data_IF_253383433622
#
_entry.id   IF_253383433622
#
_cell.length_a   1.000
_cell.length_b   1.000
_cell.length_c   1.000
_cell.angle_alpha   90.00
_cell.angle_beta   90.00
_cell.angle_gamma   90.00
#
_symmetry.space_group_name_H-M   'P 1'
#
loop_
_entity.id
_entity.type
_entity.pdbx_description
1 polymer ?
#
# COMPACT_ATOMS: atom_id res chain seq x y z
N UNK A 1 19.64 22.67 19.77
CA UNK A 1 19.08 22.39 18.33
C UNK A 1 19.81 20.52 17.99
N UNK A 2 21.06 20.62 19.09
CA UNK A 2 21.97 19.83 18.65
C UNK A 2 21.30 18.61 19.06
N UNK A 3 20.54 18.31 20.19
CA UNK A 3 20.44 16.91 20.69
C UNK A 3 18.99 16.59 19.64
N UNK A 4 18.13 17.08 18.78
CA UNK A 4 17.03 16.46 17.99
C UNK A 4 17.83 15.81 16.63
N UNK A 5 18.72 16.66 16.19
CA UNK A 5 19.56 16.47 15.04
C UNK A 5 20.74 15.72 15.39
N UNK A 6 21.31 15.05 16.38
CA UNK A 6 21.85 14.24 16.78
C UNK A 6 21.05 12.47 17.17
N UNK A 7 19.87 12.99 17.52
CA UNK A 7 19.23 11.94 17.27
C UNK A 7 18.93 11.69 16.35
N UNK A 8 18.28 12.10 15.47
CA UNK A 8 17.99 12.26 13.79
C UNK A 8 19.20 11.24 13.06
N UNK A 9 20.75 11.96 13.11
CA UNK A 9 21.65 11.22 12.81
C UNK A 9 21.82 10.25 13.50
N UNK A 10 21.90 9.69 14.27
CA UNK A 10 21.90 8.04 15.17
C UNK A 10 21.11 7.24 14.41
N UNK A 11 20.01 7.89 14.26
CA UNK A 11 19.08 7.08 13.58
C UNK A 11 18.39 6.68 12.12
N UNK A 12 19.44 7.28 11.17
CA UNK A 12 19.11 7.90 10.12
C UNK A 12 19.36 6.29 9.29
N UNK A 13 20.42 5.24 9.48
CA UNK A 13 19.92 3.97 8.96
C UNK A 13 18.47 3.39 9.40
N UNK A 14 18.21 3.62 10.48
CA UNK A 14 16.90 2.66 10.64
C UNK A 14 15.46 3.84 10.42
N UNK A 15 15.65 4.78 9.86
CA UNK A 15 14.99 5.61 8.71
C UNK A 15 14.80 4.86 7.14
N UNK A 16 16.56 5.06 7.03
CA UNK A 16 16.37 4.37 5.33
C UNK A 16 15.84 2.85 5.25
N UNK A 17 15.92 1.84 6.52
CA UNK A 17 15.45 0.63 6.55
C UNK A 17 13.99 0.80 6.89
N UNK A 18 13.38 1.61 7.62
CA UNK A 18 12.17 1.92 7.37
C UNK A 18 11.41 2.14 6.09
N UNK A 19 12.21 3.13 5.23
CA UNK A 19 11.36 3.39 4.01
C UNK A 19 11.76 2.72 2.90
N UNK A 20 12.60 2.16 3.00
CA UNK A 20 12.94 0.90 1.68
C UNK A 20 12.04 -0.39 2.34
N UNK A 21 11.48 -0.75 3.44
CA UNK A 21 10.37 -1.53 3.49
C UNK A 21 9.24 -1.31 2.83
N UNK A 22 9.04 0.21 2.58
CA UNK A 22 7.94 0.68 1.87
C UNK A 22 7.81 0.97 1.10
N UNK A 23 8.72 1.23 0.14
CA UNK A 23 8.87 1.90 -1.10
C UNK A 23 9.57 0.82 -2.20
N UNK A 24 10.72 -0.06 -1.60
CA UNK A 24 10.82 -1.43 -2.35
C UNK A 24 12.27 -1.05 -2.99
N UNK A 25 12.84 -0.04 -3.36
CA UNK A 25 13.59 0.71 -3.79
C UNK A 25 14.92 1.37 -2.92
N UNK A 26 15.40 1.15 -3.23
CA UNK A 26 16.74 1.53 -2.10
C UNK A 26 17.05 2.73 -2.51
N UNK A 27 17.32 2.82 -3.65
CA UNK A 27 17.64 4.83 -3.92
C UNK A 27 16.38 6.06 -3.46
N UNK A 28 15.34 5.16 -3.55
CA UNK A 28 14.29 6.04 -3.68
C UNK A 28 13.35 6.35 -1.98
N UNK A 29 14.35 4.99 -1.40
CA UNK A 29 14.26 5.05 -0.11
C UNK A 29 15.08 6.18 0.67
N UNK A 30 16.26 6.11 0.16
CA UNK A 30 17.09 6.84 0.57
C UNK A 30 17.00 8.62 0.38
N UNK A 31 16.31 8.91 -1.28
CA UNK A 31 15.95 10.13 -1.43
C UNK A 31 14.86 10.82 -0.50
N UNK A 32 14.32 9.94 -0.19
CA UNK A 32 12.59 10.15 0.30
C UNK A 32 13.00 10.82 2.45
N UNK A 33 13.87 9.80 2.61
CA UNK A 33 14.49 10.59 4.07
C UNK A 33 15.14 11.14 4.06
N UNK A 34 16.34 11.38 2.95
CA UNK A 34 17.09 12.97 3.07
C UNK A 34 15.80 13.98 2.59
N UNK A 35 14.76 13.56 1.43
CA UNK A 35 13.76 15.31 1.89
C UNK A 35 13.15 15.23 2.79
N UNK A 36 12.66 14.17 3.89
CA UNK A 36 12.15 14.27 4.80
C UNK A 36 12.94 15.07 5.57
N UNK A 37 14.35 14.90 6.03
CA UNK A 37 15.12 15.50 7.15
C UNK A 37 15.23 17.22 7.00
N UNK A 38 14.99 17.42 5.54
CA UNK A 38 14.94 18.95 5.11
C UNK A 38 13.80 19.24 5.46
N UNK A 39 12.65 18.71 5.23
CA UNK A 39 10.95 19.19 5.85
C UNK A 39 11.48 19.28 7.38
N UNK A 40 11.54 18.46 7.78
CA UNK A 40 11.99 18.65 9.41
C UNK A 40 12.70 19.79 9.68
N UNK A 41 14.15 19.96 9.04
CA UNK A 41 15.01 21.13 9.28
C UNK A 41 14.15 22.45 9.14
N UNK A 42 13.37 22.22 8.19
CA UNK A 42 12.32 23.64 7.99
C UNK A 42 10.87 23.87 8.42
N UNK A 43 10.73 22.48 9.57
CA UNK A 43 9.57 22.36 10.39
C UNK A 43 9.41 23.95 11.47
N UNK A 44 8.39 24.70 11.75
CA UNK A 44 8.23 25.27 12.57
C UNK A 44 7.81 25.13 13.87
N UNK A 45 7.30 24.10 14.05
CA UNK A 45 7.11 23.07 15.32
C UNK A 45 8.48 22.18 15.05
N UNK A 46 9.21 22.50 16.04
CA UNK A 46 10.44 21.51 17.03
C UNK A 46 9.77 20.68 17.58
N UNK A 47 10.62 19.00 17.41
CA UNK A 47 10.04 18.27 18.66
C UNK A 47 10.93 18.64 19.85
N UNK A 48 10.54 17.58 20.91
CA UNK A 48 11.13 17.41 21.97
C UNK A 48 12.89 16.50 21.65
N UNK A 49 13.69 17.11 22.29
CA UNK A 49 15.06 16.08 22.13
C UNK A 49 14.80 14.63 22.39
N UNK A 50 15.92 13.59 21.60
CA UNK A 50 16.04 12.05 21.69
C UNK A 50 14.94 11.48 21.29
N UNK A 51 14.41 10.71 22.05
CA UNK A 51 13.12 9.30 21.33
C UNK A 51 11.88 10.70 21.02
N UNK A 52 11.72 11.49 21.41
CA UNK A 52 10.28 12.42 21.23
C UNK A 52 11.14 13.10 19.50
N UNK A 53 12.08 13.30 19.24
CA UNK A 53 12.69 14.01 17.94
C UNK A 53 12.50 12.74 16.72
N UNK A 54 12.96 11.40 17.42
CA UNK A 54 12.84 10.38 16.18
C UNK A 54 11.23 9.68 16.09
N UNK A 55 10.62 10.20 17.00
CA UNK A 55 8.55 9.63 17.25
C UNK A 55 7.89 10.32 16.17
N UNK A 56 8.67 11.89 16.03
CA UNK A 56 8.12 13.41 15.83
C UNK A 56 8.83 12.91 14.03
N UNK A 57 9.77 12.67 13.80
CA UNK A 57 10.58 12.28 12.14
C UNK A 57 9.63 11.30 11.67
N UNK A 58 9.55 10.03 11.99
CA UNK A 58 8.45 9.12 11.71
C UNK A 58 7.43 9.55 11.70
N UNK A 59 6.82 10.63 12.23
CA UNK A 59 5.62 11.41 11.59
C UNK A 59 5.88 11.67 10.05
N UNK A 60 6.24 12.35 9.88
CA UNK A 60 7.15 13.05 8.96
C UNK A 60 7.57 12.50 7.53
N UNK A 61 8.14 11.01 7.98
CA UNK A 61 8.54 10.34 7.07
C UNK A 61 7.24 9.34 6.50
N UNK A 62 6.43 9.23 7.36
CA UNK A 62 4.96 8.53 7.18
C UNK A 62 4.14 9.33 6.33
N UNK A 63 4.83 10.71 6.31
CA UNK A 63 3.29 11.60 5.20
C UNK A 63 4.04 11.93 4.22
N UNK A 64 6.16 11.80 3.60
CA UNK A 64 6.36 11.71 3.17
C UNK A 64 6.21 10.10 2.14
N UNK A 65 5.97 9.23 3.02
CA UNK A 65 5.40 8.07 2.11
C UNK A 65 4.38 8.03 1.43
N UNK A 66 3.20 8.52 2.08
CA UNK A 66 1.95 8.85 1.69
C UNK A 66 1.73 9.60 0.91
N UNK A 67 2.25 11.14 0.78
CA UNK A 67 2.29 11.82 -0.37
C UNK A 67 3.05 11.21 -2.03
N UNK A 68 4.15 10.42 -1.62
CA UNK A 68 4.83 9.96 -3.05
C UNK A 68 3.95 8.93 -3.43
N UNK A 69 3.08 8.58 -2.42
CA UNK A 69 2.44 7.21 -3.29
C UNK A 69 0.88 7.88 -4.04
N UNK A 70 0.37 8.68 -3.26
CA UNK A 70 -0.80 9.82 -3.91
C UNK A 70 0.24 10.47 -5.21
N UNK A 71 1.04 10.58 -5.06
CA UNK A 71 1.72 11.46 -7.01
C UNK A 71 1.71 10.04 -7.68
N UNK A 72 2.05 9.09 -7.55
CA UNK A 72 2.49 7.82 -8.11
C UNK A 72 1.01 7.52 -8.71
N UNK A 73 -0.11 7.45 -7.70
CA UNK A 73 -1.33 6.86 -8.38
C UNK A 73 -1.84 8.28 -9.15
N UNK A 74 -1.61 9.34 -9.24
CA UNK A 74 -2.06 10.20 -10.02
C UNK A 74 -1.57 10.17 -11.27
N UNK A 75 -0.30 10.01 -11.25
CA UNK A 75 0.52 9.61 -12.39
C UNK A 75 -0.10 8.82 -13.61
N UNK A 76 0.09 7.48 -12.72
CA UNK A 76 -0.48 6.34 -13.71
C UNK A 76 -2.02 6.31 -13.89
N UNK A 77 -2.64 7.12 -13.05
CA UNK A 77 -4.10 7.25 -13.42
C UNK A 77 -4.19 8.36 -14.90
N UNK A 78 -3.10 9.65 -14.68
CA UNK A 78 -3.04 10.26 -15.98
C UNK A 78 -2.64 9.52 -17.50
N UNK A 79 -1.46 8.29 -16.81
CA UNK A 79 -0.92 7.56 -18.19
C UNK A 79 -2.30 6.79 -18.37
N UNK A 80 -2.85 5.80 -18.09
CA UNK A 80 -4.45 5.39 -17.76
C UNK A 80 -4.96 6.03 -18.92
N UNK A 81 -5.47 6.96 -18.60
CA UNK A 81 -5.87 8.23 -19.41
C UNK A 81 -5.76 8.25 -20.33
N UNK A 82 -4.00 8.36 -20.80
CA UNK A 82 -4.00 8.83 -22.22
C UNK A 82 -3.52 7.15 -23.12
N UNK A 83 -3.41 6.20 -22.55
CA UNK A 83 -3.33 4.70 -22.83
C UNK A 83 -4.69 3.95 -23.46
N UNK A 84 -5.96 4.98 -22.78
CA UNK A 84 -7.31 4.77 -23.17
C UNK A 84 -7.30 5.26 -24.16
N UNK A 85 -6.47 6.41 -24.84
CA UNK A 85 -6.86 6.82 -26.30
C UNK A 85 -6.20 6.57 -27.47
N UNK A 86 -5.16 4.88 -26.89
CA UNK A 86 -4.20 3.97 -28.17
C UNK A 86 -5.16 2.53 -28.24
N UNK A 87 -5.53 2.05 -29.09
CA UNK A 87 -6.19 0.77 -29.29
C UNK A 87 -5.88 0.18 -28.64
N UNK A 88 -6.46 -0.73 -28.30
CA UNK A 88 -6.45 -1.94 -27.27
C UNK A 88 -5.29 -3.21 -27.74
N UNK A 89 -4.33 -3.43 -26.32
CA UNK A 89 -3.55 -4.40 -26.42
C UNK A 89 -3.95 -5.14 -25.00
N UNK A 90 -3.80 -6.24 -25.45
CA UNK A 90 -4.31 -7.25 -24.42
C UNK A 90 -3.46 -7.26 -23.19
N UNK A 91 -4.10 -6.47 -21.97
CA UNK A 91 -2.79 -6.33 -20.78
C UNK A 91 -2.35 -7.63 -20.51
N UNK A 92 -0.70 -7.65 -20.21
CA UNK A 92 0.33 -8.51 -20.14
C UNK A 92 0.29 -8.60 -18.08
N UNK A 93 -0.09 -9.69 -17.63
CA UNK A 93 -0.18 -10.75 -16.89
C UNK A 93 0.29 -9.67 -15.89
N UNK A 94 -0.13 -8.83 -15.17
CA UNK A 94 1.30 -8.16 -14.06
C UNK A 94 1.08 -9.14 -12.98
N UNK A 95 2.02 -10.08 -12.42
CA UNK A 95 2.38 -10.28 -11.35
C UNK A 95 1.96 -9.94 -10.13
N UNK A 96 1.18 -9.51 -9.60
CA UNK A 96 0.31 -9.23 -8.64
C UNK A 96 0.85 -9.53 -7.28
N UNK A 97 2.14 -9.68 -7.24
CA UNK A 97 2.95 -10.12 -5.15
C UNK A 97 1.50 -9.73 -4.36
N UNK A 98 0.56 -10.40 -4.27
CA UNK A 98 -0.59 -10.58 -2.82
C UNK A 98 -0.24 -9.94 -1.89
N UNK A 99 -0.31 -9.30 -1.09
CA UNK A 99 -0.21 -8.87 0.29
C UNK A 99 -0.86 -9.97 1.55
N UNK A 100 0.31 -10.60 2.42
CA UNK A 100 -0.16 -11.37 3.56
C UNK A 100 -1.01 -11.04 4.14
N UNK A 101 -1.60 -9.07 3.76
CA UNK A 101 -3.04 -9.24 4.96
C UNK A 101 -3.70 -9.37 3.87
N UNK A 102 -4.06 -9.44 2.87
CA UNK A 102 -5.15 -10.33 1.89
C UNK A 102 -5.18 -11.58 2.49
N UNK A 103 -3.92 -12.30 2.09
CA UNK A 103 -4.63 -14.01 2.37
C UNK A 103 -5.10 -13.85 3.88
N UNK A 104 -4.45 -12.79 4.82
CA UNK A 104 -5.56 -13.10 6.59
C UNK A 104 -6.19 -12.40 7.00
N UNK A 105 -7.12 -11.76 5.71
CA UNK A 105 -8.55 -10.92 6.12
C UNK A 105 -9.26 -11.49 4.80
N UNK A 106 -8.75 -12.51 3.96
CA UNK A 106 -9.90 -12.96 2.72
C UNK A 106 -10.66 -14.40 3.99
N UNK A 107 -10.18 -15.12 4.95
CA UNK A 107 -11.29 -15.80 5.97
C UNK A 107 -12.34 -14.79 6.74
N UNK A 108 -11.95 -14.20 6.52
CA UNK A 108 -13.17 -12.78 7.51
C UNK A 108 -13.70 -11.98 6.71
N UNK A 109 -14.07 -12.42 5.29
CA UNK A 109 -15.52 -12.24 4.39
C UNK A 109 -16.57 -13.59 4.31
N UNK A 110 -17.73 -12.66 4.13
CA UNK A 110 -18.35 -13.83 3.56
C UNK A 110 -18.12 -14.77 2.44
N UNK A 111 -18.89 -15.80 2.70
CA UNK A 111 -18.27 -16.94 1.60
C UNK A 111 -18.25 -16.80 0.10
N UNK A 112 -19.69 -16.01 0.59
CA UNK A 112 -20.12 -15.86 -1.20
C UNK A 112 -19.26 -14.39 -1.95
N UNK A 113 -18.59 -13.80 -1.45
CA UNK A 113 -17.39 -12.93 -1.74
C UNK A 113 -16.12 -13.15 -1.50
N UNK A 114 -15.86 -14.17 -0.85
CA UNK A 114 -14.48 -14.78 -0.70
C UNK A 114 -14.41 -15.79 -2.13
N UNK A 115 -15.16 -16.44 -2.45
CA UNK A 115 -15.20 -17.04 -3.80
C UNK A 115 -15.18 -16.85 -5.01
N UNK A 116 -16.14 -15.05 -4.97
CA UNK A 116 -16.22 -14.39 -6.26
C UNK A 116 -14.61 -13.50 -6.27
N UNK A 117 -13.86 -13.42 -5.40
CA UNK A 117 -12.58 -12.86 -5.05
C UNK A 117 -10.93 -13.73 -5.70
N UNK A 118 -11.60 -15.37 -4.91
CA UNK A 118 -11.03 -16.41 -5.01
C UNK A 118 -10.80 -16.44 -6.62
N UNK A 119 -12.06 -17.13 -7.12
CA UNK A 119 -11.95 -17.73 -8.61
C UNK A 119 -11.00 -16.37 -9.72
N UNK A 120 -12.06 -15.30 -9.70
CA UNK A 120 -11.11 -13.82 -10.43
C UNK A 120 -9.83 -13.30 -9.48
N UNK A 121 -9.77 -13.24 -8.42
CA UNK A 121 -8.33 -11.67 -8.43
C UNK A 121 -7.52 -13.22 -8.13
N UNK A 122 -7.64 -14.47 -7.26
CA UNK A 122 -6.60 -15.21 -7.02
C UNK A 122 -6.32 -16.04 -8.07
N UNK A 123 -7.23 -16.94 -8.60
CA UNK A 123 -7.10 -18.01 -9.85
C UNK A 123 -6.80 -17.62 -11.12
N UNK A 124 -7.28 -16.54 -11.19
CA UNK A 124 -7.37 -15.81 -12.86
C UNK A 124 -8.31 -16.54 -13.94
N UNK A 125 -9.49 -16.96 -13.19
CA UNK A 125 -10.31 -17.45 -13.93
C UNK A 125 -11.38 -15.82 -14.69
N UNK A 126 -11.91 -16.23 -16.34
CA UNK A 126 -12.27 -14.91 -16.47
C UNK A 126 -13.96 -15.30 -15.45
N UNK A 127 -14.71 -13.63 -16.23
CA UNK A 127 -15.78 -13.13 -15.33
C UNK A 127 -16.91 -14.78 -15.75
N UNK A 128 -17.03 -15.08 -16.76
CA UNK A 128 -17.97 -15.92 -17.53
C UNK A 128 -18.04 -17.29 -17.32
N UNK A 129 -16.33 -17.64 -16.84
CA UNK A 129 -16.44 -18.88 -16.03
C UNK A 129 -16.61 -19.18 -14.75
N UNK A 130 -16.18 -18.24 -13.98
CA UNK A 130 -16.35 -17.57 -12.65
C UNK A 130 -18.03 -18.21 -12.01
N UNK A 131 -18.87 -16.82 -12.74
CA UNK A 131 -20.46 -16.54 -13.04
C UNK A 131 -20.88 -18.22 -12.93
N UNK A 132 -20.71 -19.10 -13.91
CA UNK A 132 -21.16 -20.22 -14.41
C UNK A 132 -20.96 -21.10 -13.11
N UNK A 133 -20.01 -21.06 -12.63
CA UNK A 133 -19.27 -22.18 -11.54
C UNK A 133 -19.99 -21.72 -10.10
N UNK A 134 -20.28 -20.31 -9.80
CA UNK A 134 -20.88 -20.20 -9.02
C UNK A 134 -22.26 -19.94 -9.04
N UNK A 135 -23.19 -20.65 -10.52
CA UNK A 135 -24.47 -19.97 -10.92
C UNK A 135 -24.99 -18.72 -10.99
N UNK A 136 -24.48 -18.22 -10.79
CA UNK A 136 -24.97 -16.74 -10.88
C UNK A 136 -24.74 -15.56 -12.61
N UNK A 137 -25.48 -15.02 -12.92
CA UNK A 137 -25.90 -14.08 -13.82
C UNK A 137 -24.50 -13.33 -14.09
N UNK A 138 -24.02 -13.03 -15.24
CA UNK A 138 -22.99 -11.89 -15.17
C UNK A 138 -22.88 -10.50 -14.35
N UNK A 139 -24.06 -10.01 -14.33
CA UNK A 139 -24.15 -8.80 -13.99
C UNK A 139 -24.14 -9.35 -12.60
N UNK A 140 -24.86 -9.98 -11.93
CA UNK A 140 -24.80 -10.21 -10.17
C UNK A 140 -23.55 -10.34 -9.94
N UNK A 141 -22.34 -11.61 -10.53
CA UNK A 141 -21.20 -11.82 -10.55
C UNK A 141 -20.72 -10.01 -10.55
N UNK A 142 -20.80 -9.01 -11.16
CA UNK A 142 -20.30 -7.71 -11.46
C UNK A 142 -20.47 -6.88 -9.98
N UNK A 143 -22.11 -7.35 -9.60
CA UNK A 143 -22.63 -6.70 -8.56
C UNK A 143 -21.42 -7.42 -7.16
N UNK A 144 -21.24 -8.28 -6.89
CA UNK A 144 -21.00 -9.56 -6.18
C UNK A 144 -19.43 -9.24 -5.92
N UNK A 145 -18.80 -9.55 -6.97
CA UNK A 145 -17.07 -8.15 -6.94
C UNK A 145 -17.14 -7.38 -6.51
N UNK A 146 -18.06 -6.43 -6.97
CA UNK A 146 -17.27 -4.78 -6.50
C UNK A 146 -17.69 -4.93 -4.92
N UNK A 147 -18.96 -5.82 -4.77
CA UNK A 147 -19.37 -5.51 -3.27
C UNK A 147 -17.90 -6.14 -2.44
N UNK A 148 -17.89 -7.27 -3.09
CA UNK A 148 -16.38 -8.21 -2.53
C UNK A 148 -15.23 -7.48 -2.19
N UNK A 149 -14.88 -6.99 -3.40
CA UNK A 149 -13.40 -5.99 -3.34
C UNK A 149 -13.79 -4.45 -2.08
N UNK A 150 -14.54 -4.17 -2.16
CA UNK A 150 -14.57 -2.46 -1.46
C UNK A 150 -14.93 -3.17 0.09
N UNK A 151 -15.51 -4.70 0.45
CA UNK A 151 -15.39 -4.89 2.04
C UNK A 151 -14.25 -5.48 2.35
N UNK A 152 -13.26 -6.03 1.46
CA UNK A 152 -11.95 -6.69 1.45
C UNK A 152 -11.27 -5.15 1.70
N UNK A 153 -11.05 -4.16 0.94
CA UNK A 153 -11.01 -2.73 0.99
C UNK A 153 -10.95 -2.33 2.51
N UNK A 154 -12.16 -2.31 3.16
CA UNK A 154 -12.70 -1.96 4.53
C UNK A 154 -11.67 -2.76 5.39
N UNK A 155 -11.61 -4.10 5.53
CA UNK A 155 -11.12 -4.63 6.50
C UNK A 155 -10.06 -4.13 6.53
N UNK A 156 -9.06 -3.93 5.29
CA UNK A 156 -7.95 -4.36 4.39
C UNK A 156 -7.74 -2.47 5.73
N UNK A 157 -8.56 -1.50 5.17
CA UNK A 157 -8.39 -0.09 5.94
C UNK A 157 -8.29 -0.05 7.68
N UNK A 158 -8.98 -0.88 7.77
CA UNK A 158 -9.29 -0.90 9.32
C UNK A 158 -7.96 -1.89 9.85
N UNK A 159 -7.36 -2.19 9.16
CA UNK A 159 -6.48 -3.21 9.80
C UNK A 159 -4.88 -2.51 9.84
N UNK A 160 -5.08 -1.60 8.58
CA UNK A 160 -3.68 -1.11 7.75
C UNK A 160 -4.00 0.08 7.09
N UNK A 161 -4.19 1.46 7.60
CA UNK A 161 -4.13 2.08 6.73
C UNK A 161 -3.06 2.64 5.76
N UNK A 162 -2.00 2.09 5.35
CA UNK A 162 -1.49 2.30 4.21
C UNK A 162 -1.36 1.84 3.11
N UNK A 163 -1.71 0.18 3.42
CA UNK A 163 -1.96 -0.55 2.17
C UNK A 163 -3.47 -0.16 1.42
N UNK A 164 -4.29 0.36 2.03
CA UNK A 164 -5.57 0.34 1.62
C UNK A 164 -5.94 1.93 0.00
N UNK A 165 -5.15 2.86 0.66
CA UNK A 165 -4.79 3.68 -0.59
C UNK A 165 -3.73 3.50 -1.47
N UNK A 166 -2.76 2.59 -1.37
CA UNK A 166 -1.85 2.72 -2.27
C UNK A 166 -1.10 1.18 -2.77
N UNK A 167 -2.04 0.67 -2.51
CA UNK A 167 -1.99 -1.13 -3.47
C UNK A 167 -0.87 -1.47 -2.32
N UNK A 168 -0.58 -3.35 -2.34
CA UNK A 168 0.24 -3.81 -1.18
C UNK A 168 1.91 -3.21 -1.75
N UNK A 169 2.29 -2.86 -0.33
CA UNK A 169 3.64 -2.78 -0.14
C UNK A 169 4.56 -3.75 0.50
N UNK A 170 4.57 -4.91 0.20
CA UNK A 170 4.98 -6.06 0.81
C UNK A 170 5.42 -5.62 2.16
N UNK A 171 4.37 -6.14 3.10
CA UNK A 171 4.15 -5.32 4.07
C UNK A 171 4.27 -6.44 5.02
N UNK A 172 5.43 -6.61 5.96
CA UNK A 172 5.61 -7.84 6.94
C UNK A 172 4.92 -7.02 8.36
N UNK A 173 3.97 -6.55 8.21
CA UNK A 173 2.89 -5.99 9.57
C UNK A 173 2.49 -7.10 10.14
N UNK A 174 3.14 -8.23 11.10
CA UNK A 174 2.39 -9.55 11.64
C UNK A 174 3.59 -10.52 11.83
N UNK A 175 5.57 -10.22 11.44
CA UNK A 175 6.37 -11.13 12.32
C UNK A 175 5.30 -10.41 13.65
N UNK A 176 5.08 -11.07 14.53
CA UNK A 176 6.05 -10.96 16.14
C UNK A 176 7.36 -10.79 16.62
N UNK A 177 7.90 -9.72 17.37
CA UNK A 177 9.15 -9.46 17.74
C UNK A 177 9.31 -11.36 18.19
N UNK A 178 10.54 -11.36 17.76
CA UNK A 178 10.85 -12.06 17.80
C UNK A 178 11.94 -11.77 19.46
N UNK A 179 12.06 -12.39 20.94
CA UNK A 179 12.74 -11.88 21.91
C UNK A 179 14.32 -11.59 21.66
#
# INVERSE_FOLDING_TARGET
MAKAEDALLENLNAFVAFARKRVGDPDLAADLVQDSLLKALKSADKPGDGEGAVTWFYRILRHSIIDLYRRRDVRERALQRLQAELPEQPDAAAERVLCQCVKRLLPGLPEQYRDVLQRIDLDGASPKEAASALGLTPNNLNVRLHRARQRLREKVEATCHVCSKHGCLDCSCGSEPDH
#
